data_IF_073739751917
#
_entry.id   IF_073739751917
#
_cell.length_a   1.000
_cell.length_b   1.000
_cell.length_c   1.000
_cell.angle_alpha   90.00
_cell.angle_beta   90.00
_cell.angle_gamma   90.00
#
_symmetry.space_group_name_H-M   'P 1'
#
loop_
_entity.id
_entity.type
_entity.pdbx_description
1 polymer ?
#
# COMPACT_ATOMS: atom_id res chain seq x y z
N UNK A 1 -22.34 11.54 11.15
CA UNK A 1 -21.61 12.19 10.75
C UNK A 1 -21.51 12.64 8.99
N UNK A 2 -20.68 13.74 9.06
CA UNK A 2 -21.25 13.89 7.34
C UNK A 2 -20.05 13.62 6.64
N UNK A 3 -20.32 12.65 6.02
CA UNK A 3 -19.20 12.12 4.53
C UNK A 3 -19.45 13.85 3.70
N UNK A 4 -18.83 14.91 3.81
CA UNK A 4 -19.17 16.07 2.46
C UNK A 4 -18.02 14.50 1.19
N UNK A 5 -19.13 14.97 0.10
CA UNK A 5 -18.38 14.26 -0.82
C UNK A 5 -18.14 15.66 -1.93
N UNK A 6 -16.62 15.51 -2.01
CA UNK A 6 -15.76 16.63 -2.52
C UNK A 6 -16.82 16.70 -4.11
N UNK A 7 -16.62 18.25 -4.39
CA UNK A 7 -17.23 18.55 -5.71
C UNK A 7 -15.80 18.20 -6.83
N UNK A 8 -15.75 17.59 -8.00
CA UNK A 8 -14.49 17.01 -8.66
C UNK A 8 -14.44 17.95 -9.91
N UNK A 9 -13.56 19.00 -10.09
CA UNK A 9 -13.60 19.59 -11.49
C UNK A 9 -12.15 19.42 -11.73
N UNK A 10 -11.75 18.85 -13.13
CA UNK A 10 -11.10 18.47 -14.05
C UNK A 10 -10.99 19.13 -14.64
N UNK A 11 -9.03 20.23 -14.86
CA UNK A 11 -9.20 20.47 -16.30
C UNK A 11 -9.22 19.83 -17.80
N UNK A 12 -9.68 20.50 -19.20
CA UNK A 12 -9.46 20.01 -19.75
C UNK A 12 -8.35 19.20 -20.39
N UNK A 13 -7.42 19.68 -20.00
CA UNK A 13 -5.89 18.97 -20.04
C UNK A 13 -5.79 17.50 -19.58
N UNK A 14 -6.24 17.51 -18.03
CA UNK A 14 -5.87 16.58 -17.43
C UNK A 14 -7.22 15.24 -17.39
N UNK A 15 -8.96 15.82 -18.07
CA UNK A 15 -9.42 15.17 -18.64
C UNK A 15 -8.66 14.11 -20.15
N UNK A 16 -8.81 15.07 -21.13
CA UNK A 16 -7.81 14.49 -21.85
C UNK A 16 -6.94 13.87 -22.06
N UNK A 17 -6.03 13.72 -20.85
CA UNK A 17 -4.92 12.44 -20.59
C UNK A 17 -5.77 11.89 -19.92
N UNK A 18 -6.39 11.89 -19.45
CA UNK A 18 -6.96 10.56 -18.70
C UNK A 18 -7.80 9.68 -19.84
N UNK A 19 -8.56 9.79 -20.65
CA UNK A 19 -8.97 9.01 -21.60
C UNK A 19 -8.27 8.71 -22.32
N UNK A 20 -6.80 9.45 -23.27
CA UNK A 20 -5.83 8.83 -23.79
C UNK A 20 -4.77 7.94 -23.32
N UNK A 21 -4.96 8.09 -21.77
CA UNK A 21 -3.35 6.91 -21.40
C UNK A 21 -4.56 5.37 -20.82
N UNK A 22 -5.96 5.64 -20.91
CA UNK A 22 -7.03 4.93 -20.62
C UNK A 22 -7.84 3.86 -21.52
N UNK A 23 -7.38 5.02 -22.71
CA UNK A 23 -8.51 4.66 -24.35
C UNK A 23 -9.83 4.27 -24.01
N UNK A 24 -10.19 5.30 -22.81
CA UNK A 24 -11.61 5.26 -23.12
C UNK A 24 -11.71 6.56 -23.01
N UNK A 25 -13.03 6.62 -23.79
CA UNK A 25 -13.75 8.40 -23.86
C UNK A 25 -14.60 8.87 -22.64
N UNK A 26 -15.12 7.79 -22.21
CA UNK A 26 -15.58 7.93 -20.72
C UNK A 26 -14.94 8.78 -19.37
N UNK A 27 -14.87 9.59 -19.46
CA UNK A 27 -14.35 10.18 -18.09
C UNK A 27 -14.11 9.20 -16.81
N UNK A 28 -15.77 9.27 -16.33
CA UNK A 28 -15.93 8.32 -14.96
C UNK A 28 -15.15 7.21 -15.38
N UNK A 29 -15.15 6.45 -16.28
CA UNK A 29 -14.72 5.06 -16.55
C UNK A 29 -13.33 5.04 -16.13
N UNK A 30 -12.59 6.23 -17.00
CA UNK A 30 -11.39 6.47 -17.13
C UNK A 30 -10.45 6.67 -15.58
N UNK A 31 -11.39 7.60 -14.68
CA UNK A 31 -10.66 7.57 -13.28
C UNK A 31 -10.72 6.42 -12.71
N UNK A 32 -12.20 5.65 -12.73
CA UNK A 32 -11.96 4.39 -12.05
C UNK A 32 -10.94 3.45 -12.42
N UNK A 33 -10.63 3.26 -14.05
CA UNK A 33 -9.55 2.62 -14.38
C UNK A 33 -8.24 2.95 -13.48
N UNK A 34 -7.93 4.25 -13.87
CA UNK A 34 -6.46 4.76 -12.85
C UNK A 34 -6.73 4.15 -11.34
N UNK A 35 -7.78 4.37 -10.66
CA UNK A 35 -8.11 4.13 -9.08
C UNK A 35 -7.72 2.63 -9.33
N UNK A 36 -7.99 1.88 -10.01
CA UNK A 36 -8.23 0.20 -9.96
C UNK A 36 -6.57 -0.24 -9.86
N UNK A 37 -6.08 0.59 -11.18
CA UNK A 37 -4.87 0.37 -11.49
C UNK A 37 -3.95 0.74 -10.55
N UNK A 38 -3.59 1.91 -10.34
CA UNK A 38 -2.78 2.58 -9.04
C UNK A 38 -2.87 1.53 -7.75
N UNK A 39 -3.91 1.08 -6.86
CA UNK A 39 -4.24 0.38 -5.96
C UNK A 39 -3.70 -0.80 -6.13
N UNK A 40 -4.37 -1.27 -7.00
CA UNK A 40 -3.71 -2.78 -7.86
C UNK A 40 -1.91 -2.82 -7.74
N UNK A 41 -1.31 -1.72 -8.10
CA UNK A 41 0.06 -1.67 -8.60
C UNK A 41 0.57 -1.46 -7.14
N UNK A 42 -0.08 -0.63 -6.43
CA UNK A 42 0.56 -0.54 -4.51
C UNK A 42 -0.03 -1.59 -4.07
N UNK A 43 -0.48 -2.68 -4.07
CA UNK A 43 -0.90 -3.73 -3.18
C UNK A 43 0.18 -4.48 -4.05
N UNK A 44 0.16 -4.64 -4.58
CA UNK A 44 1.16 -5.56 -5.27
C UNK A 44 3.05 -5.49 -5.03
N UNK A 45 3.03 -4.33 -5.41
CA UNK A 45 4.48 -3.69 -4.62
C UNK A 45 4.80 -3.92 -3.06
N UNK A 46 3.88 -3.68 -2.14
CA UNK A 46 3.34 -3.95 -0.82
C UNK A 46 3.70 -5.44 -0.16
N UNK A 47 2.87 -5.72 -1.19
CA UNK A 47 2.73 -7.52 -1.06
C UNK A 47 4.57 -8.43 -1.15
N UNK A 48 5.12 -7.73 -2.63
CA UNK A 48 6.12 -8.12 -2.80
C UNK A 48 7.48 -7.76 -1.41
N UNK A 49 6.96 -6.76 -1.16
CA UNK A 49 8.00 -5.86 0.55
C UNK A 49 8.02 -6.88 1.18
N UNK A 50 6.65 -7.27 1.77
CA UNK A 50 6.39 -7.94 2.61
C UNK A 50 6.95 -9.57 2.50
N UNK A 51 6.87 -9.87 1.11
CA UNK A 51 7.21 -11.26 1.02
C UNK A 51 8.91 -11.20 1.55
N UNK A 52 9.30 -10.11 0.88
CA UNK A 52 11.07 -9.99 0.94
C UNK A 52 11.90 -10.20 2.11
N UNK A 53 10.46 -9.40 3.11
CA UNK A 53 11.47 -9.45 4.38
C UNK A 53 10.64 -10.56 5.20
N UNK A 54 10.04 -11.60 5.13
CA UNK A 54 9.25 -12.38 5.38
C UNK A 54 10.17 -13.52 5.24
N UNK A 55 10.91 -13.78 3.69
CA UNK A 55 12.38 -14.73 3.61
C UNK A 55 13.45 -14.11 3.90
N UNK A 56 13.65 -13.10 4.35
CA UNK A 56 14.46 -12.42 5.46
C UNK A 56 14.99 -13.04 6.41
N UNK A 57 13.88 -13.18 7.06
CA UNK A 57 13.86 -13.47 8.60
C UNK A 57 13.11 -14.70 8.72
N UNK A 58 12.70 -15.53 8.01
CA UNK A 58 12.16 -16.84 7.74
C UNK A 58 10.87 -16.76 8.56
N UNK A 59 10.11 -15.64 9.06
CA UNK A 59 8.44 -15.57 9.87
C UNK A 59 7.93 -14.73 9.20
N UNK A 60 6.66 -14.46 10.22
CA UNK A 60 6.08 -12.88 9.73
C UNK A 60 6.23 -11.74 10.58
N UNK A 61 5.33 -10.79 10.33
CA UNK A 61 6.10 -9.53 10.98
C UNK A 61 5.29 -9.73 12.31
N UNK A 62 4.40 -10.13 12.74
CA UNK A 62 3.90 -10.44 13.79
C UNK A 62 4.97 -11.08 14.56
N UNK A 63 5.55 -12.35 14.45
CA UNK A 63 6.55 -12.93 15.08
C UNK A 63 7.81 -12.03 15.12
N UNK A 64 7.92 -11.31 13.82
CA UNK A 64 9.33 -10.69 14.09
C UNK A 64 9.33 -9.82 15.00
N UNK A 65 8.19 -8.66 15.48
CA UNK A 65 7.68 -7.81 16.61
C UNK A 65 7.77 -8.19 17.82
N UNK A 66 7.21 -9.79 17.71
CA UNK A 66 6.99 -10.42 19.32
C UNK A 66 8.69 -10.68 19.54
N UNK A 67 9.55 -11.41 18.91
CA UNK A 67 10.47 -11.35 18.96
C UNK A 67 11.73 -10.55 19.19
N UNK A 68 11.65 -9.44 18.75
CA UNK A 68 11.93 -8.05 18.78
C UNK A 68 11.71 -7.46 20.07
N UNK A 69 10.59 -7.42 21.01
CA UNK A 69 9.99 -7.23 22.12
C UNK A 69 10.67 -7.78 23.11
N UNK A 70 10.55 -9.09 23.01
CA UNK A 70 10.91 -10.47 23.77
C UNK A 70 12.60 -10.74 24.02
N UNK A 71 13.36 -10.28 23.15
CA UNK A 71 14.87 -10.02 23.12
C UNK A 71 15.01 -11.83 22.37
N UNK A 72 14.04 -12.38 21.81
CA UNK A 72 14.31 -13.57 21.12
C UNK A 72 14.92 -13.85 19.60
N UNK A 73 15.36 -12.62 19.24
CA UNK A 73 15.30 -12.25 17.85
C UNK A 73 16.48 -13.20 17.11
N UNK A 74 17.90 -13.19 18.72
CA UNK A 74 18.86 -13.61 18.06
C UNK A 74 19.72 -12.38 17.75
N UNK A 75 19.54 -11.35 17.62
CA UNK A 75 19.90 -10.47 17.36
C UNK A 75 19.99 -8.92 17.94
N UNK A 76 20.66 -8.11 18.30
CA UNK A 76 20.41 -7.21 19.26
C UNK A 76 19.38 -6.09 17.96
N UNK A 77 17.79 -6.16 19.20
CA UNK A 77 16.64 -5.45 17.84
C UNK A 77 16.85 -3.97 18.02
N UNK A 78 17.95 -3.40 18.72
CA UNK A 78 18.41 -1.83 18.33
C UNK A 78 19.28 -1.71 17.20
N UNK A 79 20.08 -2.38 16.74
CA UNK A 79 20.97 -2.84 15.90
C UNK A 79 20.13 -1.95 14.71
N UNK A 80 21.12 -1.05 13.85
CA UNK A 80 20.41 -0.61 13.05
C UNK A 80 19.66 -1.10 11.79
N UNK A 81 20.13 -1.83 11.10
CA UNK A 81 19.71 -3.04 10.61
C UNK A 81 18.50 -3.56 10.69
N UNK A 82 18.40 -4.21 11.70
CA UNK A 82 17.02 -4.40 12.41
C UNK A 82 15.97 -3.96 12.80
N UNK A 83 16.28 -2.61 13.09
CA UNK A 83 15.52 -1.35 13.30
C UNK A 83 14.99 -0.67 11.96
N UNK A 84 15.77 -0.78 11.36
CA UNK A 84 15.17 -0.30 9.84
C UNK A 84 14.48 -1.06 9.46
N UNK A 85 14.48 -2.59 9.29
CA UNK A 85 13.52 -3.73 8.79
C UNK A 85 12.12 -3.35 9.36
N UNK A 86 12.75 -3.32 10.87
CA UNK A 86 11.31 -3.18 11.63
C UNK A 86 9.99 -2.32 11.47
N UNK A 87 10.41 -1.08 10.93
CA UNK A 87 9.93 0.33 10.95
C UNK A 87 9.57 0.02 8.95
N UNK A 88 10.51 -0.30 8.09
CA UNK A 88 10.12 -0.53 7.62
C UNK A 88 9.11 -1.38 7.04
N UNK A 89 9.14 -2.59 7.65
CA UNK A 89 8.01 -3.98 7.29
C UNK A 89 6.64 -3.67 8.16
N UNK A 90 6.76 -2.60 9.20
CA UNK A 90 5.61 -2.52 9.84
C UNK A 90 5.04 -1.16 8.90
N UNK A 91 5.56 0.02 8.10
CA UNK A 91 4.94 0.46 7.66
C UNK A 91 4.58 -0.01 5.91
N UNK A 92 5.05 -1.49 5.88
CA UNK A 92 4.22 -1.83 4.35
C UNK A 92 3.19 -2.61 5.05
N UNK A 93 3.32 -3.27 5.98
CA UNK A 93 1.71 -3.89 6.78
C UNK A 93 0.50 -2.75 6.59
N UNK A 94 0.88 -1.90 7.42
CA UNK A 94 0.08 -0.42 7.67
C UNK A 94 -0.83 -0.22 6.37
N UNK A 95 0.18 -0.06 5.45
CA UNK A 95 0.00 0.66 3.91
C UNK A 95 -0.96 -0.70 3.02
N UNK A 96 -0.29 -1.68 3.23
CA UNK A 96 -1.29 -2.70 2.34
C UNK A 96 -2.40 -2.72 2.96
N UNK A 97 -2.33 -2.64 4.69
CA UNK A 97 -4.39 -3.04 5.12
C UNK A 97 -4.68 -1.87 4.81
N UNK A 98 -4.42 -0.69 4.96
CA UNK A 98 -5.22 0.43 4.24
C UNK A 98 -5.71 0.87 2.57
N UNK A 99 -4.34 -0.05 2.28
CA UNK A 99 -5.24 -0.17 0.63
C UNK A 99 -5.99 -1.45 0.21
N UNK A 100 -6.02 -2.48 0.82
CA UNK A 100 -6.95 -3.50 0.90
C UNK A 100 -8.20 -2.69 1.55
N UNK A 101 -8.32 -2.15 2.76
CA UNK A 101 -9.63 -1.64 3.31
C UNK A 101 -10.45 -0.76 2.21
N UNK A 102 -9.35 0.30 1.62
CA UNK A 102 -10.23 1.28 0.59
C UNK A 102 -10.70 0.33 -0.70
N UNK A 103 -9.91 -0.65 -1.20
CA UNK A 103 -10.25 -1.94 -2.36
C UNK A 103 -11.68 -2.18 -2.08
N UNK A 104 -11.70 -3.20 -0.72
CA UNK A 104 -13.07 -3.69 -0.42
C UNK A 104 -14.12 -2.65 0.03
N UNK A 105 -14.06 -1.63 0.59
CA UNK A 105 -15.08 -0.68 0.49
C UNK A 105 -15.70 0.22 -0.74
N UNK A 106 -14.50 0.65 -1.36
CA UNK A 106 -15.30 1.11 -2.74
C UNK A 106 -14.86 0.75 -3.80
N UNK A 107 -14.34 -0.53 -4.14
CA UNK A 107 -14.09 -1.14 -5.28
C UNK A 107 -14.76 -2.63 -5.04
#
# INVERSE_FOLDING_TARGET
MNDTIPTMTLSPQAGLLLTKITDTPDLETALWRVLHDYTGLKTQQLKQQIEAFELKWGMTYEEFSQRCERGTLGQDPYAYDVESDFWDWEKAETLLNHYETLQARWM
#
